data_IF_411234020678
#
_entry.id   IF_411234020678
#
_cell.length_a   1.000
_cell.length_b   1.000
_cell.length_c   1.000
_cell.angle_alpha   90.00
_cell.angle_beta   90.00
_cell.angle_gamma   90.00
#
_symmetry.space_group_name_H-M   'P 1'
#
loop_
_entity.id
_entity.type
_entity.pdbx_description
1 polymer ?
#
# COMPACT_ATOMS: atom_id res chain seq x y z
N UNK A 1 -22.78 20.86 -23.60
CA UNK A 1 -22.94 19.45 -22.13
C UNK A 1 -22.58 18.81 -23.24
N UNK A 2 -23.08 17.62 -23.90
CA UNK A 2 -23.05 16.67 -24.66
C UNK A 2 -21.30 16.75 -25.19
N UNK A 3 -20.70 17.74 -25.54
CA UNK A 3 -19.14 17.49 -25.91
C UNK A 3 -18.04 17.51 -24.85
N UNK A 4 -18.75 18.17 -23.49
CA UNK A 4 -18.07 17.86 -21.97
C UNK A 4 -17.79 16.15 -22.06
N UNK A 5 -18.96 15.66 -21.95
CA UNK A 5 -18.97 14.13 -21.58
C UNK A 5 -18.49 13.42 -22.76
N UNK A 6 -18.66 13.41 -24.26
CA UNK A 6 -18.01 13.14 -24.72
C UNK A 6 -16.23 12.78 -24.23
N UNK A 7 -15.55 13.86 -24.25
CA UNK A 7 -14.12 14.10 -24.00
C UNK A 7 -14.16 13.22 -22.99
N UNK A 8 -14.88 13.65 -21.55
CA UNK A 8 -14.48 13.22 -20.50
C UNK A 8 -14.64 10.78 -20.80
N UNK A 9 -15.31 10.86 -21.55
CA UNK A 9 -14.99 9.59 -21.64
C UNK A 9 -14.14 8.49 -22.52
N UNK A 10 -13.57 9.80 -23.66
CA UNK A 10 -12.14 9.65 -24.06
C UNK A 10 -11.51 9.36 -23.34
N UNK A 11 -10.99 10.69 -22.26
CA UNK A 11 -9.65 10.76 -21.49
C UNK A 11 -10.23 10.08 -20.41
N UNK A 12 -11.23 9.42 -20.15
CA UNK A 12 -11.26 7.96 -19.13
C UNK A 12 -10.25 7.00 -19.60
N UNK A 13 -10.98 6.73 -20.85
CA UNK A 13 -10.81 5.41 -21.77
C UNK A 13 -8.66 5.34 -21.76
N UNK A 14 -8.00 6.60 -22.42
CA UNK A 14 -6.90 7.13 -22.70
C UNK A 14 -5.93 6.71 -21.00
N UNK A 15 -6.71 7.43 -19.90
CA UNK A 15 -6.40 7.17 -18.55
C UNK A 15 -6.27 5.98 -18.21
N UNK A 16 -6.71 5.02 -18.54
CA UNK A 16 -7.00 3.54 -18.09
C UNK A 16 -5.92 2.83 -18.65
N UNK A 17 -5.63 3.23 -20.40
CA UNK A 17 -4.59 2.51 -21.21
C UNK A 17 -3.07 3.02 -20.29
N UNK A 18 -3.09 3.88 -20.17
CA UNK A 18 -1.67 4.64 -19.87
C UNK A 18 -1.39 3.91 -18.36
N UNK A 19 -2.07 3.70 -17.22
CA UNK A 19 -2.23 2.97 -16.40
C UNK A 19 -2.14 1.85 -16.10
N UNK A 20 -2.54 1.01 -17.26
CA UNK A 20 -2.10 -0.58 -17.73
C UNK A 20 -0.91 -0.88 -17.96
N UNK A 21 -0.32 0.39 -19.00
CA UNK A 21 1.08 0.50 -19.19
C UNK A 21 2.06 0.51 -18.51
N UNK A 22 1.63 1.59 -17.32
CA UNK A 22 2.42 1.60 -16.09
C UNK A 22 2.81 0.37 -15.01
N UNK A 23 1.97 -0.37 -15.26
CA UNK A 23 1.79 -1.60 -14.50
C UNK A 23 2.55 -2.92 -14.41
N UNK A 24 2.27 -3.00 -16.07
CA UNK A 24 2.71 -3.72 -17.14
C UNK A 24 4.69 -3.31 -16.38
N UNK A 25 4.87 -2.21 -16.95
CA UNK A 25 6.06 -2.06 -17.07
C UNK A 25 7.19 -2.17 -15.10
N UNK A 26 6.01 -1.15 -13.86
CA UNK A 26 6.07 -2.29 -13.02
C UNK A 26 6.65 -3.63 -12.61
N UNK A 27 5.58 -4.90 -13.09
CA UNK A 27 5.16 -5.29 -12.89
C UNK A 27 6.90 -6.49 -13.80
N UNK A 28 7.16 -5.81 -14.98
CA UNK A 28 8.79 -6.12 -15.59
C UNK A 28 9.84 -6.00 -14.60
N UNK A 29 9.99 -5.11 -13.93
CA UNK A 29 10.97 -4.23 -13.38
C UNK A 29 10.57 -5.23 -11.46
N UNK A 30 10.01 -5.41 -11.29
CA UNK A 30 9.78 -6.65 -10.34
C UNK A 30 10.26 -7.89 -10.60
N UNK A 31 9.70 -8.67 -11.53
CA UNK A 31 9.90 -9.72 -12.32
C UNK A 31 11.78 -9.47 -12.29
N UNK A 32 12.14 -8.81 -12.77
CA UNK A 32 14.10 -8.99 -13.41
C UNK A 32 14.27 -8.57 -12.08
N UNK A 33 14.19 -8.04 -10.86
CA UNK A 33 14.73 -7.53 -9.15
C UNK A 33 14.48 -8.91 -8.60
N UNK A 34 13.78 -9.81 -9.00
CA UNK A 34 13.59 -10.69 -8.30
C UNK A 34 13.02 -10.61 -6.55
N UNK A 35 13.02 -9.69 -6.27
CA UNK A 35 12.68 -8.71 -4.61
C UNK A 35 11.90 -7.56 -4.50
N UNK A 36 10.56 -7.17 -3.66
CA UNK A 36 10.19 -5.93 -3.84
C UNK A 36 11.19 -4.39 -3.22
N UNK A 37 10.37 -3.72 -4.09
CA UNK A 37 10.59 -2.01 -4.13
C UNK A 37 10.19 -1.82 -2.86
N UNK A 38 11.19 -0.99 -1.94
CA UNK A 38 10.79 -0.08 -0.22
C UNK A 38 10.96 1.27 -0.84
N UNK A 39 9.43 1.82 -0.20
CA UNK A 39 9.12 3.01 -0.12
C UNK A 39 8.86 3.78 0.62
N UNK A 40 9.03 4.57 1.40
CA UNK A 40 9.04 5.55 2.12
C UNK A 40 8.63 6.53 2.05
N UNK A 41 7.45 7.02 2.91
CA UNK A 41 6.61 7.95 2.85
C UNK A 41 7.03 8.98 4.04
N UNK A 42 8.35 9.99 4.07
CA UNK A 42 8.65 10.34 5.03
C UNK A 42 9.14 12.00 4.91
N UNK A 43 8.49 12.61 5.97
CA UNK A 43 8.66 14.03 6.21
C UNK A 43 9.06 14.26 7.90
N UNK A 44 10.00 15.46 8.06
CA UNK A 44 10.09 15.94 9.69
C UNK A 44 8.75 16.58 9.74
N UNK A 45 8.09 17.03 9.46
CA UNK A 45 6.61 17.67 9.87
C UNK A 45 5.50 16.80 9.83
N UNK A 46 5.23 16.85 11.39
CA UNK A 46 3.54 16.14 11.32
C UNK A 46 2.47 17.10 10.63
N UNK A 47 1.59 16.24 10.51
CA UNK A 47 0.61 16.68 9.71
C UNK A 47 0.23 16.88 8.35
N UNK A 48 1.55 16.55 7.77
CA UNK A 48 1.43 16.62 6.04
C UNK A 48 1.08 15.33 5.17
N UNK A 49 0.47 14.27 6.12
CA UNK A 49 -0.26 13.68 5.23
C UNK A 49 -0.03 12.30 5.01
N UNK A 50 1.61 12.37 5.40
CA UNK A 50 2.14 11.22 5.26
C UNK A 50 1.47 9.61 5.40
N UNK A 51 0.70 8.97 6.29
CA UNK A 51 0.39 7.92 7.18
C UNK A 51 -0.96 7.83 6.33
N UNK A 52 -1.48 8.84 6.06
CA UNK A 52 -3.14 9.01 4.57
C UNK A 52 -2.51 8.49 3.66
N UNK A 53 -1.48 8.89 2.99
CA UNK A 53 -0.47 8.54 1.74
C UNK A 53 -0.78 7.21 1.78
N UNK A 54 -0.13 6.67 2.86
CA UNK A 54 0.49 5.59 2.99
C UNK A 54 -1.18 4.16 2.67
N UNK A 55 -1.93 4.99 3.71
CA UNK A 55 -3.43 4.43 3.66
C UNK A 55 -4.04 4.13 2.22
N UNK A 56 -3.83 5.05 1.45
CA UNK A 56 -4.63 5.04 0.14
C UNK A 56 -3.66 4.66 -0.68
N UNK A 57 -2.58 4.16 -0.62
CA UNK A 57 -1.49 3.11 -1.54
C UNK A 57 -1.84 2.10 -1.05
N UNK A 58 -2.02 1.48 0.44
CA UNK A 58 -2.31 0.21 1.07
C UNK A 58 -4.08 -0.09 0.01
N UNK A 59 -4.61 0.80 -0.13
CA UNK A 59 -6.15 0.37 -0.55
C UNK A 59 -5.92 0.45 -2.12
N UNK A 60 -5.43 1.31 -3.07
CA UNK A 60 -5.44 1.46 -4.52
C UNK A 60 -4.56 0.15 -5.02
N UNK A 61 -3.05 -0.51 -4.30
CA UNK A 61 -2.03 -1.60 -4.60
C UNK A 61 -3.53 -2.69 -4.43
N UNK A 62 -4.41 -3.10 -3.34
CA UNK A 62 -5.11 -4.30 -3.45
C UNK A 62 -6.17 -4.20 -4.26
N UNK A 63 -6.48 -2.53 -4.68
CA UNK A 63 -7.57 -2.91 -5.86
C UNK A 63 -6.34 -3.10 -7.15
N UNK A 64 -5.88 -3.14 -7.51
CA UNK A 64 -4.24 -3.18 -8.30
C UNK A 64 -4.22 -4.52 -8.40
N UNK A 65 -4.31 -5.39 -7.53
CA UNK A 65 -3.63 -6.89 -7.62
C UNK A 65 -2.38 -6.82 -6.75
N UNK A 66 -1.54 -6.18 -6.73
CA UNK A 66 -0.08 -6.39 -6.22
C UNK A 66 0.10 -6.01 -4.87
N UNK A 67 0.88 -7.56 -4.73
CA UNK A 67 1.39 -8.30 -3.20
C UNK A 67 2.22 -6.68 -2.55
N UNK A 68 1.64 -6.55 -1.85
CA UNK A 68 2.25 -5.15 -1.08
C UNK A 68 2.22 -5.46 0.79
N UNK A 69 3.63 -5.40 1.64
CA UNK A 69 3.70 -5.28 2.70
C UNK A 69 3.49 -3.77 3.08
N UNK A 70 2.36 -3.79 3.71
CA UNK A 70 2.55 -2.36 4.77
C UNK A 70 3.59 -2.33 5.82
N UNK A 71 3.99 -1.61 7.09
CA UNK A 71 4.47 -1.25 7.71
C UNK A 71 4.57 -0.45 8.59
N UNK A 72 4.26 -0.12 9.58
CA UNK A 72 3.75 1.28 10.44
C UNK A 72 5.00 1.16 11.52
N UNK A 73 5.53 1.91 11.60
CA UNK A 73 7.30 1.84 12.40
C UNK A 73 6.60 3.08 13.40
N UNK A 74 5.44 3.94 13.33
CA UNK A 74 4.94 4.77 14.32
C UNK A 74 4.65 4.37 15.88
N UNK A 75 5.10 4.33 16.53
CA UNK A 75 4.27 4.44 18.05
C UNK A 75 2.85 4.92 18.03
N UNK A 76 2.21 5.62 17.58
CA UNK A 76 1.00 5.91 17.22
C UNK A 76 0.16 4.88 16.71
N UNK A 77 0.61 4.25 15.68
CA UNK A 77 0.12 3.49 15.65
C UNK A 77 -1.45 3.99 14.45
N UNK A 78 -0.84 5.35 13.70
CA UNK A 78 -1.79 5.89 12.79
C UNK A 78 -2.30 5.19 11.35
N UNK A 79 -1.07 4.36 10.91
CA UNK A 79 -1.49 3.51 10.11
C UNK A 79 -2.21 2.40 10.00
N UNK A 80 -1.98 1.84 11.22
CA UNK A 80 -2.73 0.21 11.63
C UNK A 80 -3.73 0.84 11.79
N UNK A 81 -4.08 1.45 12.76
CA UNK A 81 -5.94 1.70 12.92
C UNK A 81 -6.35 2.40 12.13
N UNK A 82 -5.97 3.50 10.98
CA UNK A 82 -6.82 3.96 9.38
C UNK A 82 -6.84 2.67 9.11
N UNK A 83 -5.88 1.78 8.57
CA UNK A 83 -6.48 0.50 7.62
C UNK A 83 -7.51 -0.16 8.09
N UNK A 84 -7.45 -0.62 9.74
CA UNK A 84 -8.84 -1.09 10.68
C UNK A 84 -9.99 -0.46 10.36
N UNK A 85 -10.43 0.58 9.98
CA UNK A 85 -11.32 0.88 9.71
C UNK A 85 -12.11 0.17 8.35
N UNK A 86 -10.93 -0.05 7.22
CA UNK A 86 -11.56 -0.36 5.60
C UNK A 86 -10.88 -2.13 5.80
N UNK A 87 -10.06 -2.75 6.90
CA UNK A 87 -10.10 -4.42 6.25
C UNK A 87 -10.21 -4.90 7.89
N UNK A 88 -10.14 -6.27 7.77
CA UNK A 88 -9.92 -6.93 8.75
C UNK A 88 -7.92 -6.88 9.40
N UNK A 89 -8.00 -6.27 10.62
CA UNK A 89 -6.63 -5.97 11.40
C UNK A 89 -6.60 -7.55 12.50
N UNK A 90 -6.15 -8.30 12.45
CA UNK A 90 -6.06 -9.08 13.72
C UNK A 90 -4.99 -8.38 14.47
N UNK A 91 -4.56 -9.24 15.56
CA UNK A 91 -3.95 -8.76 16.51
C UNK A 91 -2.39 -10.17 15.78
N UNK A 92 -0.93 -9.46 15.54
CA UNK A 92 -0.07 -10.14 15.19
C UNK A 92 0.63 -11.69 16.64
N UNK A 93 0.64 -12.53 15.94
CA UNK A 93 1.48 -13.22 17.17
C UNK A 93 2.98 -13.15 17.76
N UNK A 94 3.15 -11.87 17.44
CA UNK A 94 4.71 -11.27 18.01
C UNK A 94 4.43 -9.73 17.65
N UNK A 95 4.57 -8.86 18.47
CA UNK A 95 4.18 -7.47 17.83
C UNK A 95 5.68 -7.04 17.23
N UNK A 96 5.60 -6.15 16.03
CA UNK A 96 6.81 -5.21 15.82
C UNK A 96 7.74 -4.85 16.38
N UNK A 97 8.40 -4.92 17.78
CA UNK A 97 8.93 -4.47 18.56
C UNK A 97 9.69 -5.43 18.92
N UNK A 98 9.17 -6.89 19.40
CA UNK A 98 9.53 -8.13 19.84
C UNK A 98 10.21 -8.95 18.52
N UNK A 99 9.61 -8.75 17.58
CA UNK A 99 9.98 -9.02 16.31
C UNK A 99 11.38 -8.57 15.67
N UNK A 100 11.41 -7.48 16.05
CA UNK A 100 13.08 -6.77 15.84
C UNK A 100 13.64 -6.91 16.69
N UNK A 101 12.97 -7.38 17.73
CA UNK A 101 14.51 -7.95 19.18
C UNK A 101 14.51 -9.23 18.66
N UNK A 102 13.75 -10.07 18.43
CA UNK A 102 14.02 -11.60 17.83
C UNK A 102 14.79 -11.56 16.90
N UNK A 103 14.96 -10.55 16.13
CA UNK A 103 15.65 -10.58 14.59
C UNK A 103 14.96 -11.34 13.61
N UNK A 104 13.32 -11.58 13.43
CA UNK A 104 12.64 -12.07 12.85
C UNK A 104 11.35 -11.55 12.70
N UNK A 105 11.05 -10.81 11.84
CA UNK A 105 9.51 -10.37 11.72
C UNK A 105 8.75 -11.19 10.74
N UNK A 106 8.62 -12.92 10.92
CA UNK A 106 7.52 -13.09 10.19
C UNK A 106 6.76 -13.72 11.30
N UNK A 107 6.61 -13.56 11.91
CA UNK A 107 5.36 -13.80 13.11
C UNK A 107 4.67 -11.89 13.65
N UNK A 108 4.95 -11.14 13.18
CA UNK A 108 5.10 -10.14 12.95
C UNK A 108 4.25 -9.42 12.19
N UNK A 109 3.59 -10.10 10.93
CA UNK A 109 3.32 -10.27 9.46
C UNK A 109 1.98 -10.63 10.36
N UNK A 110 0.34 -9.55 9.77
CA UNK A 110 -0.97 -9.49 9.29
C UNK A 110 -1.06 -9.83 8.07
N UNK A 111 -2.25 -10.58 7.52
CA UNK A 111 -2.53 -10.74 5.95
C UNK A 111 -4.05 -9.84 6.46
N UNK A 112 -4.36 -8.75 5.63
CA UNK A 112 -5.72 -7.75 5.80
C UNK A 112 -6.26 -8.77 4.64
N UNK A 113 -5.69 -8.77 3.18
CA UNK A 113 -6.09 -9.38 2.00
C UNK A 113 -5.57 -10.40 1.51
N UNK A 114 -6.10 -11.14 0.60
CA UNK A 114 -4.75 -11.85 -0.29
C UNK A 114 -3.55 -11.08 -1.35
N UNK A 115 -3.72 -9.81 -1.06
CA UNK A 115 -2.62 -8.98 -1.83
C UNK A 115 -2.15 -8.36 -0.98
N UNK A 116 -2.42 -7.75 0.59
CA UNK A 116 -1.94 -6.90 1.31
C UNK A 116 -1.85 -7.39 2.57
N UNK A 117 -0.85 -7.44 2.82
CA UNK A 117 0.03 -7.23 4.50
C UNK A 117 0.38 -6.41 5.09
N UNK A 118 0.39 -6.48 6.35
CA UNK A 118 0.69 -5.24 7.25
C UNK A 118 1.79 -5.85 8.72
N UNK A 119 2.45 -5.08 8.96
CA UNK A 119 3.31 -5.18 10.37
C UNK A 119 3.03 -3.76 11.19
N UNK A 120 1.97 -4.28 12.02
CA UNK A 120 1.27 -3.70 12.95
C UNK A 120 1.96 -2.83 14.00
#
# INVERSE_FOLDING_TARGET
>A
MIQYYYTKKEWGVVMEKEKLKILEELRRILNNKNEAIIILNNYFKGGVGKSKLSTMFAYLTDKLNLKVLMIDKDLQATLTKDLAKTFEVELPRVNFYEGLKNGNLASSIVHLTDNLDLIP
#
